data_IF_779876557652
#
_entry.id   IF_779876557652
#
_cell.length_a   1.000
_cell.length_b   1.000
_cell.length_c   1.000
_cell.angle_alpha   90.00
_cell.angle_beta   90.00
_cell.angle_gamma   90.00
#
_symmetry.space_group_name_H-M   'P 1'
#
loop_
_entity.id
_entity.type
_entity.pdbx_description
1 polymer ?
#
# COMPACT_ATOMS: atom_id res chain seq x y z
N UNK A 1 6.60 7.11 13.78
CA UNK A 1 7.31 7.93 12.69
C UNK A 1 8.45 7.58 12.47
N UNK A 2 9.23 7.55 13.55
CA UNK A 2 11.07 7.30 14.00
C UNK A 2 10.94 5.94 13.54
N UNK A 3 10.31 4.72 13.77
CA UNK A 3 10.38 3.33 13.19
C UNK A 3 10.40 2.72 11.83
N UNK A 4 9.50 3.84 10.89
CA UNK A 4 9.10 4.06 9.81
C UNK A 4 10.54 4.19 9.03
N UNK A 5 10.79 4.76 9.64
CA UNK A 5 12.22 6.57 9.27
C UNK A 5 13.09 5.13 9.63
N UNK A 6 13.68 4.73 10.39
CA UNK A 6 14.67 3.39 10.58
C UNK A 6 14.64 2.48 9.86
N UNK A 7 13.48 1.78 9.67
CA UNK A 7 13.38 0.88 8.60
C UNK A 7 13.49 1.37 7.04
N UNK A 8 13.38 2.47 6.58
CA UNK A 8 13.62 2.96 5.09
C UNK A 8 14.96 2.94 5.26
N UNK A 9 15.73 3.71 6.06
CA UNK A 9 17.31 3.61 6.45
C UNK A 9 17.79 2.07 6.35
N UNK A 10 17.24 0.84 6.90
CA UNK A 10 18.30 0.32 7.11
C UNK A 10 18.71 -0.93 6.09
N UNK A 11 18.64 -0.59 4.89
CA UNK A 11 19.01 -1.02 3.88
C UNK A 11 18.44 -2.01 3.34
N UNK A 12 17.34 -3.05 4.15
CA UNK A 12 16.10 -4.29 3.88
C UNK A 12 15.52 -3.84 2.77
N UNK A 13 14.68 -4.67 1.91
CA UNK A 13 13.58 -4.40 0.81
C UNK A 13 12.16 -4.36 1.90
N UNK A 14 11.92 -3.32 2.48
CA UNK A 14 10.63 -3.39 2.87
C UNK A 14 9.44 -3.88 2.06
N UNK A 15 8.31 -4.47 2.52
CA UNK A 15 7.31 -5.00 2.00
C UNK A 15 6.26 -4.32 2.21
N UNK A 16 6.00 -3.11 1.67
CA UNK A 16 4.40 -2.30 2.00
C UNK A 16 3.25 -2.86 1.38
N UNK A 17 1.79 -3.22 1.81
CA UNK A 17 1.37 -3.97 1.91
C UNK A 17 -0.46 -3.00 1.84
N UNK A 18 -0.99 -2.22 1.42
CA UNK A 18 -2.10 -1.45 1.23
C UNK A 18 -3.33 -2.58 0.46
N UNK A 19 -4.31 -2.33 1.02
CA UNK A 19 -5.72 -3.21 0.90
C UNK A 19 -6.31 -2.09 0.43
N UNK A 20 -7.71 -2.93 -0.73
CA UNK A 20 -8.79 -2.26 -0.88
C UNK A 20 -9.54 -2.61 -0.64
N UNK A 21 -11.24 -2.44 -0.40
CA UNK A 21 -11.90 -3.54 -0.34
C UNK A 21 -12.66 -2.96 -1.68
N UNK A 22 -13.11 -3.90 -2.10
CA UNK A 22 -13.93 -4.53 -3.37
C UNK A 22 -15.51 -3.75 -3.59
N UNK A 23 -15.94 -3.01 -2.49
CA UNK A 23 -17.45 -2.92 -2.22
C UNK A 23 -17.96 -2.09 -3.52
N UNK A 24 -17.02 -1.10 -3.96
CA UNK A 24 -17.58 -0.67 -5.25
C UNK A 24 -16.37 -1.09 -6.22
N UNK A 25 -16.98 -1.14 -7.45
CA UNK A 25 -16.41 -1.64 -8.66
C UNK A 25 -15.16 -0.82 -9.15
N UNK A 26 -14.85 0.44 -8.51
CA UNK A 26 -14.33 1.60 -9.28
C UNK A 26 -13.09 2.05 -8.40
N UNK A 27 -11.74 2.35 -9.04
CA UNK A 27 -10.95 3.14 -8.17
C UNK A 27 -11.03 4.73 -8.31
N UNK A 28 -11.90 5.36 -7.47
CA UNK A 28 -11.82 6.71 -7.77
C UNK A 28 -10.51 7.31 -7.30
N UNK A 29 -10.73 8.68 -7.87
CA UNK A 29 -9.29 9.88 -7.89
C UNK A 29 -8.72 9.73 -6.38
N UNK A 30 -9.78 9.42 -5.55
CA UNK A 30 -9.00 9.87 -4.11
C UNK A 30 -8.08 8.70 -3.13
N UNK A 31 -8.23 7.30 -3.98
CA UNK A 31 -6.84 6.22 -3.97
C UNK A 31 -5.67 6.69 -4.58
N UNK A 32 -5.70 7.71 -6.05
CA UNK A 32 -4.18 8.46 -6.20
C UNK A 32 -3.50 8.99 -5.21
N UNK A 33 -4.06 9.26 -4.22
CA UNK A 33 -3.03 9.93 -2.91
C UNK A 33 -1.91 8.50 -2.71
N UNK A 34 -2.42 7.64 -2.04
CA UNK A 34 -2.24 6.46 -1.62
C UNK A 34 -1.14 5.67 -2.39
N UNK A 35 -1.06 5.32 -3.72
CA UNK A 35 -1.14 4.61 -4.64
C UNK A 35 0.35 5.71 -4.98
N UNK A 36 0.11 6.57 -5.37
CA UNK A 36 1.28 7.99 -5.79
C UNK A 36 2.09 7.66 -4.70
N UNK A 37 2.08 7.66 -3.44
CA UNK A 37 2.92 7.34 -2.51
C UNK A 37 3.81 5.79 -1.99
N UNK A 38 2.95 4.81 -2.07
CA UNK A 38 3.44 3.30 -2.73
C UNK A 38 4.54 3.25 -3.81
N UNK A 39 4.31 4.61 -4.78
CA UNK A 39 4.67 4.19 -6.22
C UNK A 39 6.27 5.07 -5.92
N UNK A 40 6.57 6.20 -5.18
CA UNK A 40 7.76 6.21 -4.80
C UNK A 40 8.63 5.52 -4.22
N UNK A 41 7.70 5.14 -3.07
CA UNK A 41 8.43 3.92 -2.24
C UNK A 41 8.67 2.59 -3.02
N UNK A 42 8.21 1.88 -4.29
CA UNK A 42 8.84 1.21 -5.46
C UNK A 42 9.64 1.91 -6.03
N UNK A 43 9.92 2.86 -6.39
CA UNK A 43 11.16 3.69 -6.98
C UNK A 43 12.36 3.72 -6.13
N UNK A 44 12.02 3.81 -4.99
CA UNK A 44 13.01 3.18 -4.08
C UNK A 44 13.86 2.28 -3.73
N UNK A 45 13.42 1.25 -4.21
CA UNK A 45 13.46 -0.22 -4.42
C UNK A 45 12.78 -0.92 -3.33
N UNK A 46 11.59 -0.63 -2.67
CA UNK A 46 10.42 -1.59 -2.02
C UNK A 46 9.60 -2.16 -2.30
N UNK A 47 8.94 -3.10 -1.95
CA UNK A 47 7.95 -4.44 -2.83
C UNK A 47 6.73 -3.57 -2.44
N UNK A 48 6.01 -2.93 -3.12
CA UNK A 48 4.73 -2.97 -2.83
C UNK A 48 4.03 -4.52 -3.04
N UNK A 49 2.61 -4.55 -2.55
CA UNK A 49 1.99 -5.35 -2.51
C UNK A 49 0.41 -4.77 -2.37
N UNK A 50 -0.27 -4.59 -3.52
CA UNK A 50 -1.84 -4.44 -3.23
C UNK A 50 -2.67 -5.26 -2.49
N UNK A 51 -3.64 -5.36 -1.72
CA UNK A 51 -4.35 -6.97 -1.32
C UNK A 51 -5.43 -6.24 -2.37
N UNK A 52 -6.62 -7.19 -2.13
CA UNK A 52 -7.94 -7.26 -2.64
C UNK A 52 -8.87 -8.48 -1.87
N UNK A 53 -9.49 -6.88 -0.96
CA UNK A 53 -9.88 -7.66 0.58
C UNK A 53 -11.52 -8.88 -0.16
N UNK A 54 -11.47 -9.13 -0.84
CA UNK A 54 -12.95 -10.50 -1.03
C UNK A 54 -13.80 -10.80 -0.36
N UNK A 55 -12.91 -11.40 0.75
CA UNK A 55 -13.68 -12.28 2.34
C UNK A 55 -13.86 -10.77 3.16
N UNK A 56 -12.60 -9.99 3.38
CA UNK A 56 -13.30 -8.58 4.41
C UNK A 56 -14.48 -8.15 3.89
N UNK A 57 -14.51 -8.12 2.51
CA UNK A 57 -15.70 -7.37 2.37
C UNK A 57 -17.03 -7.96 2.36
N UNK A 58 -17.04 -8.85 2.61
CA UNK A 58 -18.03 -10.07 3.14
C UNK A 58 -18.92 -9.43 4.29
N UNK A 59 -17.47 -9.23 5.19
CA UNK A 59 -17.91 -9.22 6.67
C UNK A 59 -18.33 -7.26 6.86
N UNK A 60 -17.65 -7.13 6.33
CA UNK A 60 -18.11 -5.28 6.30
C UNK A 60 -16.45 -4.64 6.45
#
# INVERSE_FOLDING_TARGET
EDEFVAALSSGRRLRLKMGFDPSAPDLTLGHAVGLRKLRQLQELGHQVVVIVGDWTARIG
#
